data_IF_143634112506
#
_entry.id   IF_143634112506
#
_cell.length_a   1.000
_cell.length_b   1.000
_cell.length_c   1.000
_cell.angle_alpha   90.00
_cell.angle_beta   90.00
_cell.angle_gamma   90.00
#
_symmetry.space_group_name_H-M   'P 1'
#
loop_
_entity.id
_entity.type
_entity.pdbx_description
1 polymer ?
#
# COMPACT_ATOMS: atom_id res chain seq x y z
N UNK A 1 15.64 22.49 -38.89
CA UNK A 1 16.47 22.29 -37.46
C UNK A 1 16.00 21.76 -36.29
N UNK A 2 15.30 20.76 -35.97
CA UNK A 2 14.34 20.45 -34.83
C UNK A 2 15.30 20.17 -33.83
N UNK A 3 15.67 20.85 -32.68
CA UNK A 3 16.48 20.59 -31.66
C UNK A 3 15.88 19.48 -30.53
N UNK A 4 16.43 18.31 -30.62
CA UNK A 4 15.74 17.21 -29.93
C UNK A 4 16.05 17.89 -28.48
N UNK A 5 15.40 18.46 -27.36
CA UNK A 5 15.60 18.45 -25.76
C UNK A 5 15.47 17.56 -25.15
N UNK A 6 16.48 16.68 -24.96
CA UNK A 6 16.41 15.70 -24.44
C UNK A 6 16.11 15.95 -22.55
N UNK A 7 15.29 15.81 -22.31
CA UNK A 7 14.56 15.89 -21.07
C UNK A 7 15.42 15.06 -20.08
N UNK A 8 16.61 15.30 -19.10
CA UNK A 8 16.99 14.04 -18.73
C UNK A 8 15.82 14.57 -17.27
N UNK A 9 15.36 12.83 -17.14
CA UNK A 9 14.57 12.29 -16.01
C UNK A 9 15.00 11.92 -15.06
N UNK A 10 16.98 12.24 -14.71
CA UNK A 10 17.45 11.32 -13.95
C UNK A 10 17.44 11.63 -12.73
N UNK A 11 17.11 13.18 -12.43
CA UNK A 11 17.32 13.83 -11.14
C UNK A 11 15.31 13.24 -10.24
N UNK A 12 14.63 13.38 -10.99
CA UNK A 12 13.19 13.26 -10.69
C UNK A 12 13.05 11.93 -10.26
N UNK A 13 13.58 10.72 -11.25
CA UNK A 13 13.75 9.45 -10.74
C UNK A 13 14.21 9.30 -9.51
N UNK A 14 15.34 9.75 -9.46
CA UNK A 14 16.06 9.92 -7.86
C UNK A 14 15.79 10.34 -6.82
N UNK A 15 14.70 11.18 -6.80
CA UNK A 15 13.75 12.10 -6.05
C UNK A 15 12.52 11.35 -5.43
N UNK A 16 11.93 10.84 -6.29
CA UNK A 16 11.20 10.14 -6.50
C UNK A 16 10.95 8.59 -5.57
N UNK A 17 12.54 8.10 -6.06
CA UNK A 17 12.79 7.04 -5.49
C UNK A 17 13.36 6.95 -3.80
N UNK A 18 13.97 8.02 -3.23
CA UNK A 18 14.06 8.66 -2.61
C UNK A 18 12.76 8.71 -1.34
N UNK A 19 11.67 9.46 -1.62
CA UNK A 19 10.41 9.58 -1.36
C UNK A 19 9.79 7.87 -0.85
N UNK A 20 10.08 7.36 -1.85
CA UNK A 20 9.27 6.04 -1.51
C UNK A 20 9.40 5.39 -1.05
N UNK A 21 11.31 5.44 -0.41
CA UNK A 21 12.08 5.07 0.33
C UNK A 21 11.70 5.33 1.94
N UNK A 22 11.16 6.67 1.96
CA UNK A 22 11.17 7.17 3.12
C UNK A 22 10.10 6.74 4.04
N UNK A 23 9.35 6.67 2.86
CA UNK A 23 7.57 6.32 2.97
C UNK A 23 8.27 4.52 3.70
N UNK A 24 8.34 3.64 2.65
CA UNK A 24 8.82 2.07 3.08
C UNK A 24 9.37 2.32 4.69
N UNK A 25 10.28 3.57 4.84
CA UNK A 25 10.91 3.74 6.36
C UNK A 25 10.10 3.82 7.50
N UNK A 26 8.89 4.66 7.32
CA UNK A 26 8.08 5.47 8.10
C UNK A 26 6.98 3.67 8.44
N UNK A 27 6.79 2.83 7.50
CA UNK A 27 6.00 1.96 7.49
C UNK A 27 6.16 1.00 9.94
N UNK A 28 5.18 1.32 9.75
CA UNK A 28 5.25 0.52 11.78
C UNK A 28 5.27 -0.78 11.66
N UNK A 29 5.95 -1.59 10.70
CA UNK A 29 5.44 -3.13 10.28
C UNK A 29 6.91 -3.48 10.44
N UNK A 30 7.14 -4.76 11.25
CA UNK A 30 8.44 -5.36 11.05
C UNK A 30 8.53 -6.30 10.11
N UNK A 31 9.45 -6.94 9.47
CA UNK A 31 9.79 -7.73 8.47
C UNK A 31 8.62 -8.11 8.23
N UNK A 32 8.10 -9.64 9.20
CA UNK A 32 7.23 -10.71 9.08
C UNK A 32 6.03 -10.55 8.76
N UNK A 33 5.68 -8.89 9.10
CA UNK A 33 4.31 -8.54 8.60
C UNK A 33 4.27 -6.93 7.63
N UNK A 34 5.44 -6.68 7.67
CA UNK A 34 5.28 -5.75 6.23
C UNK A 34 4.62 -5.98 4.92
N UNK A 35 3.58 -5.87 4.23
CA UNK A 35 3.40 -6.43 2.81
C UNK A 35 3.42 -5.33 1.52
N UNK A 36 4.85 -4.49 1.14
CA UNK A 36 4.84 -3.53 0.58
C UNK A 36 6.08 -3.74 0.27
N UNK A 37 6.57 -4.37 -0.46
CA UNK A 37 7.57 -4.50 -1.52
C UNK A 37 7.89 -3.47 -1.94
N UNK A 38 7.08 -2.76 -2.72
CA UNK A 38 7.47 -1.36 -3.57
C UNK A 38 6.78 -0.74 -4.37
N UNK A 39 6.62 0.67 -4.17
CA UNK A 39 6.14 1.75 -4.61
C UNK A 39 6.36 2.22 -5.77
N UNK A 40 5.33 2.12 -6.90
CA UNK A 40 5.55 2.37 -8.14
C UNK A 40 4.96 3.54 -8.69
N UNK A 41 3.99 4.09 -8.20
CA UNK A 41 3.01 5.25 -8.75
C UNK A 41 2.73 6.28 -6.73
N UNK A 42 3.15 7.41 -6.62
CA UNK A 42 2.22 7.82 -5.57
C UNK A 42 1.74 9.43 -5.69
N UNK A 43 0.90 10.02 -5.49
CA UNK A 43 0.35 11.28 -5.45
C UNK A 43 -0.71 11.40 -4.26
N UNK A 44 -1.40 13.12 -4.58
CA UNK A 44 -2.21 13.22 -2.79
C UNK A 44 -3.69 12.37 -3.30
N UNK A 45 -3.77 11.90 -4.53
CA UNK A 45 -4.98 10.95 -4.53
C UNK A 45 -4.72 9.84 -4.87
N UNK A 46 -3.83 9.23 -5.25
CA UNK A 46 -3.69 7.67 -5.51
C UNK A 46 -2.08 7.18 -4.95
N UNK A 47 -2.32 5.76 -4.89
CA UNK A 47 -1.26 5.02 -4.77
C UNK A 47 -1.25 3.82 -5.70
N UNK A 48 -0.32 3.66 -6.29
CA UNK A 48 0.40 1.90 -6.76
C UNK A 48 1.89 1.52 -5.66
N UNK A 49 1.48 0.43 -5.57
CA UNK A 49 2.06 -0.48 -5.48
C UNK A 49 2.46 -2.35 -5.38
N UNK A 50 3.13 -3.19 -4.67
CA UNK A 50 3.49 -4.00 -5.35
C UNK A 50 3.59 -4.99 -3.81
N UNK A 51 3.19 -6.71 -3.40
CA UNK A 51 3.63 -7.36 -2.90
C UNK A 51 3.88 -8.16 -3.57
N UNK A 52 5.30 -9.07 -3.14
CA UNK A 52 5.34 -10.99 -3.66
C UNK A 52 5.09 -11.53 -2.21
N UNK A 53 4.38 -12.79 -2.94
CA UNK A 53 3.56 -13.60 -1.29
C UNK A 53 4.81 -14.34 -1.13
N UNK A 54 5.33 -14.38 -0.02
CA UNK A 54 6.57 -15.52 0.25
C UNK A 54 6.25 -16.75 0.41
N UNK A 55 6.68 -17.38 -0.08
CA UNK A 55 6.26 -19.06 -0.62
C UNK A 55 6.20 -19.82 0.98
N UNK A 56 7.16 -19.42 2.16
CA UNK A 56 7.31 -19.73 3.21
C UNK A 56 6.45 -19.10 4.28
N UNK A 57 5.60 -18.37 4.13
CA UNK A 57 4.67 -17.42 5.17
C UNK A 57 4.26 -18.49 6.07
N UNK A 58 4.23 -17.73 7.26
CA UNK A 58 3.72 -18.50 8.36
C UNK A 58 2.21 -19.50 8.07
N UNK A 59 1.32 -18.46 7.63
CA UNK A 59 0.03 -18.73 7.37
C UNK A 59 -0.44 -19.99 6.37
N UNK A 60 0.42 -20.28 5.24
CA UNK A 60 0.54 -21.36 4.37
C UNK A 60 0.35 -23.08 4.93
N UNK A 61 1.51 -22.74 5.94
CA UNK A 61 0.72 -24.29 6.72
C UNK A 61 0.16 -24.50 7.31
N UNK A 62 -0.96 -24.47 7.66
CA UNK A 62 -2.17 -24.09 8.26
C UNK A 62 -3.47 -23.92 7.07
N UNK A 63 -3.55 -23.07 6.41
CA UNK A 63 -4.14 -22.52 5.43
C UNK A 63 -4.32 -22.58 3.66
N UNK A 64 -4.31 -24.02 3.55
CA UNK A 64 -4.98 -25.13 3.70
C UNK A 64 -3.79 -26.19 3.24
N UNK A 65 -4.24 -27.23 4.21
CA UNK A 65 -2.80 -28.12 4.46
C UNK A 65 -2.43 -29.16 3.32
N UNK A 66 -1.65 -29.22 2.38
CA UNK A 66 -1.67 -29.77 1.36
C UNK A 66 -2.02 -28.47 -0.24
N UNK A 67 -2.88 -27.97 -0.04
CA UNK A 67 -2.68 -27.01 -0.93
C UNK A 67 -3.01 -25.38 -0.56
N UNK A 68 -1.99 -24.78 -0.35
CA UNK A 68 -1.96 -23.56 0.38
C UNK A 68 -2.64 -22.66 -0.54
N UNK A 69 -3.15 -21.61 0.25
CA UNK A 69 -4.04 -20.30 -0.25
C UNK A 69 -3.57 -19.33 0.38
N UNK A 70 -3.56 -17.79 -0.11
CA UNK A 70 -3.83 -16.78 0.49
C UNK A 70 -4.85 -16.67 0.95
N UNK A 71 -4.97 -16.35 2.57
CA UNK A 71 -6.29 -16.05 3.48
C UNK A 71 -6.44 -14.34 2.97
N UNK A 72 -7.87 -14.78 2.58
CA UNK A 72 -8.50 -13.54 2.81
C UNK A 72 -7.97 -12.30 3.70
N UNK A 73 -8.00 -12.51 4.82
CA UNK A 73 -7.84 -11.19 5.50
C UNK A 73 -6.03 -10.89 5.34
N UNK A 74 -5.02 -12.01 4.74
CA UNK A 74 -4.42 -11.13 4.76
C UNK A 74 -4.41 -10.42 2.84
N UNK A 75 -5.06 -11.16 2.13
CA UNK A 75 -5.10 -10.08 0.78
C UNK A 75 -5.69 -8.80 1.20
N UNK A 76 -6.86 -8.98 2.71
CA UNK A 76 -7.36 -7.66 2.67
C UNK A 76 -6.24 -6.84 3.80
N UNK A 77 -5.15 -7.15 4.59
CA UNK A 77 -4.47 -6.59 5.25
C UNK A 77 -2.77 -5.84 3.97
N UNK A 78 -2.72 -6.70 2.89
CA UNK A 78 -2.11 -6.21 1.73
C UNK A 78 -2.37 -5.01 1.26
N UNK A 79 -4.11 -5.43 1.13
CA UNK A 79 -4.36 -3.92 0.15
C UNK A 79 -4.50 -2.58 1.17
N UNK A 80 -4.97 -2.89 2.01
CA UNK A 80 -4.65 -1.94 3.96
C UNK A 80 -3.39 -1.02 3.52
N UNK A 81 -2.46 -2.10 4.26
CA UNK A 81 -1.11 -1.31 3.90
C UNK A 81 -0.35 -0.70 2.45
N UNK A 82 -0.32 -0.54 1.35
CA UNK A 82 -0.28 -0.62 0.30
C UNK A 82 -1.13 0.48 -0.03
N UNK A 83 -2.67 0.57 0.04
CA UNK A 83 -3.11 1.14 -0.31
C UNK A 83 -4.09 2.37 0.67
N UNK A 84 -3.97 2.33 2.18
CA UNK A 84 -4.34 2.93 3.10
C UNK A 84 -2.88 3.28 3.97
N UNK A 85 -2.31 3.00 4.39
CA UNK A 85 -1.26 3.13 5.02
C UNK A 85 -0.32 4.06 4.64
N UNK A 86 0.23 3.41 3.12
CA UNK A 86 1.13 4.04 2.33
C UNK A 86 0.69 5.55 1.89
N UNK A 87 -0.60 5.78 1.36
CA UNK A 87 -1.02 6.42 1.33
C UNK A 87 -1.47 7.76 1.92
N UNK A 88 -1.54 7.12 3.22
CA UNK A 88 -1.82 8.13 4.24
C UNK A 88 -0.27 8.69 5.03
N UNK A 89 0.55 8.13 5.14
CA UNK A 89 1.63 8.61 5.91
C UNK A 89 2.46 9.38 4.64
N UNK A 90 1.91 9.14 3.14
CA UNK A 90 2.37 10.47 2.06
C UNK A 90 1.98 11.80 2.23
N UNK A 91 0.62 11.74 2.82
CA UNK A 91 -0.77 12.73 2.88
C UNK A 91 -0.16 13.49 4.26
N UNK A 92 0.35 13.28 5.07
CA UNK A 92 0.81 13.54 6.35
C UNK A 92 1.81 14.12 6.49
N UNK A 93 3.01 13.21 5.55
CA UNK A 93 4.43 13.96 5.18
C UNK A 93 4.42 15.28 4.43
N UNK A 94 3.36 15.06 3.36
CA UNK A 94 3.68 16.76 2.70
C UNK A 94 1.95 17.94 3.39
N UNK A 95 1.78 17.47 4.31
CA UNK A 95 1.47 19.04 5.02
C UNK A 95 -0.31 18.66 5.03
N UNK A 96 -0.79 17.64 4.44
CA UNK A 96 -2.34 17.44 4.65
C UNK A 96 -2.79 16.58 5.85
N UNK A 97 -1.66 17.14 6.76
CA UNK A 97 -2.30 16.31 7.91
C UNK A 97 -2.31 17.00 8.65
N UNK A 98 -3.39 16.77 10.40
CA UNK A 98 -3.96 17.82 11.16
C UNK A 98 -2.86 18.64 11.61
N UNK A 99 -3.03 19.60 12.30
CA UNK A 99 -1.84 20.79 13.19
C UNK A 99 -1.08 20.00 14.04
N UNK A 100 -0.21 19.47 14.50
CA UNK A 100 0.41 19.06 15.37
C UNK A 100 0.72 17.77 15.23
N UNK A 101 0.38 17.48 13.75
CA UNK A 101 1.32 16.22 13.54
C UNK A 101 2.61 16.41 12.96
N UNK A 102 3.29 16.10 13.90
CA UNK A 102 4.79 16.36 13.74
C UNK A 102 5.38 14.87 13.62
N UNK A 103 6.09 15.21 12.58
CA UNK A 103 7.39 14.22 12.17
C UNK A 103 8.26 13.68 13.23
N UNK A 104 8.19 12.20 13.34
CA UNK A 104 9.35 11.80 14.55
C UNK A 104 8.26 11.13 15.76
N UNK A 105 7.09 11.85 15.51
CA UNK A 105 6.40 10.76 16.63
C UNK A 105 6.19 9.09 16.06
N UNK A 106 5.96 8.78 16.83
CA UNK A 106 5.33 6.82 16.47
C UNK A 106 4.07 7.24 15.80
N UNK A 107 3.95 6.62 14.69
CA UNK A 107 2.35 6.88 14.05
C UNK A 107 1.69 5.56 14.03
N UNK A 108 0.36 5.27 14.41
CA UNK A 108 -0.46 4.03 14.41
C UNK A 108 -1.32 3.94 13.44
N UNK A 109 -1.32 3.77 12.10
CA UNK A 109 -2.35 3.31 10.96
C UNK A 109 -3.64 2.54 11.88
N UNK A 110 -4.36 2.79 11.90
CA UNK A 110 -5.91 1.46 12.36
C UNK A 110 -6.68 1.39 11.30
N UNK A 111 -7.15 0.49 10.98
CA UNK A 111 -8.08 -0.24 10.16
C UNK A 111 -9.56 0.38 10.85
N UNK A 112 -10.28 1.36 10.55
CA UNK A 112 -11.51 1.19 11.21
C UNK A 112 -12.47 0.45 10.45
N UNK A 113 -12.71 0.35 8.98
CA UNK A 113 -13.21 -0.47 8.34
C UNK A 113 -13.07 -1.01 6.95
N UNK A 114 -13.46 -2.48 6.80
CA UNK A 114 -13.51 -2.86 5.57
C UNK A 114 -14.32 -3.67 4.81
N UNK A 115 -14.92 -3.45 3.07
CA UNK A 115 -15.81 -4.00 2.93
C UNK A 115 -14.81 -4.42 1.47
N UNK A 116 -14.66 -5.91 1.61
CA UNK A 116 -14.09 -6.30 0.22
C UNK A 116 -14.86 -7.44 -0.52
N UNK A 117 -14.56 -7.57 -1.81
CA UNK A 117 -14.81 -8.52 -2.45
C UNK A 117 -13.68 -9.28 -2.86
N UNK A 118 -13.66 -10.79 -3.20
CA UNK A 118 -12.92 -11.35 -3.47
C UNK A 118 -13.37 -12.02 -4.92
N UNK A 119 -12.14 -12.21 -5.93
CA UNK A 119 -12.34 -12.96 -7.33
C UNK A 119 -11.88 -14.05 -7.78
N UNK A 120 -10.17 -13.92 -7.69
CA UNK A 120 -9.47 -15.01 -7.34
C UNK A 120 -8.59 -15.51 -6.52
N UNK A 121 -8.02 -16.27 -6.19
CA UNK A 121 -7.26 -17.16 -5.26
C UNK A 121 -5.77 -16.43 -5.59
N UNK A 122 -5.05 -15.88 -4.48
CA UNK A 122 -3.41 -15.76 -4.27
C UNK A 122 -2.62 -16.87 -4.00
N UNK A 123 -1.78 -17.27 -4.87
CA UNK A 123 -1.45 -18.71 -4.72
C UNK A 123 0.34 -18.35 -3.92
N UNK A 124 1.34 -18.76 -3.04
CA UNK A 124 2.50 -18.58 -2.41
C UNK A 124 3.21 -18.46 -3.57
N UNK A 125 3.90 -17.45 -3.72
CA UNK A 125 5.02 -16.93 -4.75
C UNK A 125 4.27 -15.70 -5.71
N UNK A 126 3.33 -15.42 -5.76
CA UNK A 126 2.63 -14.67 -6.84
C UNK A 126 2.78 -12.85 -6.24
N UNK A 127 3.05 -12.15 -7.29
CA UNK A 127 3.07 -11.00 -7.17
C UNK A 127 1.81 -10.91 -7.71
N UNK A 128 1.27 -9.67 -6.24
CA UNK A 128 0.13 -8.57 -6.55
C UNK A 128 0.27 -7.09 -6.81
N UNK A 129 -0.53 -6.77 -7.56
CA UNK A 129 -0.65 -5.12 -7.59
C UNK A 129 -1.87 -4.67 -7.42
N UNK A 130 -0.91 -3.48 -5.90
CA UNK A 130 -2.48 -2.60 -5.31
C UNK A 130 -2.55 -1.30 -5.76
N UNK A 131 -3.93 -0.55 -6.28
CA UNK A 131 -4.05 0.25 -6.89
C UNK A 131 -5.10 1.72 -5.79
N UNK A 132 -5.05 2.09 -5.45
CA UNK A 132 -5.71 2.79 -4.13
C UNK A 132 -5.97 4.52 -4.96
N UNK A 133 -7.63 4.46 -4.53
CA UNK A 133 -7.92 5.77 -4.59
C UNK A 133 -8.75 6.57 -3.90
N UNK A 134 -8.17 7.53 -3.32
CA UNK A 134 -8.68 8.43 -2.11
C UNK A 134 -10.21 9.17 -2.27
N UNK A 135 -10.65 8.93 -1.80
CA UNK A 135 -12.12 9.33 -1.55
C UNK A 135 -12.09 10.90 -0.47
N UNK A 136 -11.51 10.75 0.66
CA UNK A 136 -11.43 12.18 1.19
C UNK A 136 -10.25 11.32 2.21
N UNK A 137 -9.23 12.59 2.99
CA UNK A 137 -8.41 12.78 4.13
C UNK A 137 -9.35 13.65 5.11
N UNK A 138 -9.60 14.03 6.07
CA UNK A 138 -10.33 14.74 7.11
C UNK A 138 -10.04 14.30 8.20
N UNK A 139 -9.78 14.65 9.26
CA UNK A 139 -9.90 14.41 10.60
C UNK A 139 -8.66 13.72 11.14
N UNK A 140 -7.56 12.97 10.62
CA UNK A 140 -6.78 12.17 10.39
C UNK A 140 -7.49 10.65 9.72
N UNK A 141 -8.76 10.90 9.12
CA UNK A 141 -9.54 9.83 8.65
C UNK A 141 -9.36 9.64 7.20
N UNK A 142 -8.77 8.91 6.93
CA UNK A 142 -8.05 8.31 5.09
C UNK A 142 -9.62 7.35 4.74
N UNK A 143 -10.54 7.32 4.12
CA UNK A 143 -11.53 6.63 3.26
C UNK A 143 -11.08 6.45 1.79
N UNK A 144 -10.38 5.06 1.22
CA UNK A 144 -10.28 4.98 -0.11
C UNK A 144 -10.71 3.60 -0.72
N UNK A 145 -11.29 3.61 -2.16
CA UNK A 145 -11.41 2.60 -2.85
C UNK A 145 -10.19 1.79 -3.16
N UNK A 146 -10.08 0.53 -3.04
CA UNK A 146 -8.64 -0.23 -2.94
C UNK A 146 -9.09 -1.44 -3.83
N UNK A 147 -8.11 -1.46 -5.22
CA UNK A 147 -8.18 -2.84 -5.73
C UNK A 147 -6.93 -3.71 -6.02
N UNK A 148 -7.08 -5.00 -6.16
CA UNK A 148 -5.99 -5.84 -5.91
C UNK A 148 -5.60 -6.60 -7.30
N UNK A 149 -4.96 -6.78 -8.28
CA UNK A 149 -4.55 -7.39 -9.36
C UNK A 149 -3.29 -8.54 -9.22
N UNK A 150 -3.36 -9.21 -10.39
CA UNK A 150 -2.51 -10.52 -10.23
C UNK A 150 -1.22 -10.08 -11.14
N UNK A 151 -0.69 -10.49 -11.35
CA UNK A 151 0.34 -10.26 -12.29
C UNK A 151 -0.11 -10.62 -14.17
N UNK A 152 -1.44 -11.33 -14.38
CA UNK A 152 -1.85 -11.21 -15.45
C UNK A 152 -2.70 -10.16 -15.49
N UNK A 153 -2.88 -8.95 -14.36
CA UNK A 153 -3.46 -8.03 -14.93
C UNK A 153 -4.93 -8.06 -14.51
N UNK A 154 -5.53 -9.35 -13.81
CA UNK A 154 -6.45 -9.81 -13.61
C UNK A 154 -7.24 -9.33 -12.15
N UNK A 155 -8.53 -8.81 -11.88
CA UNK A 155 -8.70 -8.16 -10.73
C UNK A 155 -9.13 -9.39 -9.78
N UNK A 156 -8.37 -9.13 -8.26
CA UNK A 156 -8.06 -10.26 -7.21
C UNK A 156 -9.47 -10.12 -6.77
N UNK A 157 -8.97 -8.83 -6.20
CA UNK A 157 -9.99 -8.75 -4.76
C UNK A 157 -10.14 -6.66 -5.25
N UNK A 158 -11.94 -6.19 -4.59
CA UNK A 158 -12.03 -4.53 -4.39
C UNK A 158 -12.64 -4.62 -3.31
N UNK A 159 -12.64 -3.57 -2.55
CA UNK A 159 -13.40 -2.82 -1.15
C UNK A 159 -12.87 -1.44 -1.47
N UNK A 160 -14.02 -0.94 -0.23
CA UNK A 160 -13.69 0.22 0.40
C UNK A 160 -13.28 0.04 1.99
N UNK A 161 -11.79 1.03 1.79
CA UNK A 161 -11.08 0.74 3.52
C UNK A 161 -11.40 2.39 4.19
N UNK A 162 -11.16 2.23 5.34
CA UNK A 162 -10.76 3.37 5.97
C UNK A 162 -10.16 3.05 6.94
N UNK A 163 -9.49 4.15 7.64
CA UNK A 163 -8.65 3.81 8.52
C UNK A 163 -8.13 5.66 9.39
N UNK A 164 -7.71 5.26 10.73
CA UNK A 164 -7.52 6.54 10.99
C UNK A 164 -6.10 6.56 11.39
N UNK A 165 -5.21 7.71 11.59
CA UNK A 165 -3.65 7.96 11.87
C UNK A 165 -4.09 8.30 13.37
N UNK A 166 -3.46 7.59 14.20
CA UNK A 166 -3.03 8.10 15.82
C UNK A 166 -1.78 8.16 15.64
N UNK A 167 -1.13 9.39 17.02
CA UNK A 167 0.02 9.51 17.23
C UNK A 167 -0.21 9.06 18.88
N UNK A 168 1.14 8.31 19.33
CA UNK A 168 1.18 8.05 20.58
C UNK A 168 1.96 9.27 21.15
#
# INVERSE_FOLDING_TARGET
MAGNIAVNYHPLIAYLKNIYNDILDHLPYKSSFRFVDHISFLSKDEVKGSYTLQKDAFFYEDHFPGNPVTPGVIITEIMAQIGLVVLGIHLILNGSGEPGTEFGKKVFPLLTSSDVSFYKMVLPGESVTVISKKHYFRFGKLKCTVQMYNASEELVAKGIFSGIIKQA
#
